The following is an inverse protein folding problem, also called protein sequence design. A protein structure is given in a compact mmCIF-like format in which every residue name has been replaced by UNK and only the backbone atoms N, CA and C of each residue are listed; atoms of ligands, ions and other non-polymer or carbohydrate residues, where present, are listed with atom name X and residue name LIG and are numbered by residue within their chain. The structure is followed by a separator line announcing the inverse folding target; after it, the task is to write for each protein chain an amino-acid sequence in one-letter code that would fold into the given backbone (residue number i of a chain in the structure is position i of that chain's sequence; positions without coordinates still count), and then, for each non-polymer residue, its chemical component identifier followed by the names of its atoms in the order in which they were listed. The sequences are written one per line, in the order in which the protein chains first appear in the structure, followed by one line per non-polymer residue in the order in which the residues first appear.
data_IF_950976384466
#
_entry.id   IF_950976384466
#
_cell.length_a   1.000
_cell.length_b   1.000
_cell.length_c   1.000
_cell.angle_alpha   90.00
_cell.angle_beta   90.00
_cell.angle_gamma   90.00
#
_symmetry.space_group_name_H-M   'P 1'
#
loop_
_entity.id
_entity.type
_entity.pdbx_description
1 polymer ?
#
# COMPACT_ATOMS: atom_id res chain seq x y z
N UNK A 1 12.42 9.94 -11.15
CA UNK A 1 12.42 10.15 -10.49
C UNK A 1 11.74 9.51 -9.44
N UNK A 2 11.79 8.64 -8.40
CA UNK A 2 11.18 8.19 -7.77
C UNK A 2 9.82 9.07 -7.41
N UNK A 3 8.18 8.30 -7.02
CA UNK A 3 7.34 9.29 -6.98
C UNK A 3 7.06 8.55 -5.46
N UNK A 4 7.33 9.74 -4.51
CA UNK A 4 7.12 9.80 -3.13
C UNK A 4 5.94 9.93 -2.60
N UNK A 5 4.56 9.82 -3.93
CA UNK A 5 3.25 10.68 -3.49
C UNK A 5 2.70 9.32 -3.28
N UNK A 6 2.48 8.19 -3.32
CA UNK A 6 1.69 6.82 -3.24
C UNK A 6 2.12 6.45 -1.93
N UNK A 7 3.14 6.57 -1.12
CA UNK A 7 3.00 6.25 0.42
C UNK A 7 2.18 7.46 1.01
N UNK A 8 2.84 8.84 0.67
CA UNK A 8 2.25 10.17 1.18
C UNK A 8 0.66 9.86 1.31
N UNK A 9 0.10 9.11 0.42
CA UNK A 9 -1.61 9.63 -0.12
C UNK A 9 -2.35 8.49 1.04
N UNK A 10 -1.68 6.96 0.95
CA UNK A 10 -1.70 6.29 1.99
C UNK A 10 -1.94 6.28 3.64
N UNK A 11 -0.80 6.48 3.97
CA UNK A 11 -0.74 7.47 5.31
C UNK A 11 -1.72 8.05 5.87
N UNK A 12 -1.76 9.58 5.40
CA UNK A 12 -2.38 10.10 5.29
C UNK A 12 -3.79 9.79 5.05
N UNK A 13 -4.34 9.17 4.38
CA UNK A 13 -5.77 8.89 4.38
C UNK A 13 -6.42 8.05 5.88
N UNK A 14 -5.15 7.16 6.09
CA UNK A 14 -5.39 6.20 7.20
C UNK A 14 -5.28 7.01 8.60
N UNK A 15 -4.66 7.88 8.54
CA UNK A 15 -5.13 8.80 9.75
C UNK A 15 -6.43 9.89 9.52
N UNK A 16 -6.28 10.26 8.36
CA UNK A 16 -7.82 10.99 8.64
C UNK A 16 -8.60 10.35 9.06
N UNK A 17 -8.81 8.51 8.35
CA UNK A 17 -10.21 7.76 8.95
C UNK A 17 -9.74 7.56 10.27
N UNK A 18 -9.13 7.45 11.01
CA UNK A 18 -8.69 7.73 12.63
C UNK A 18 -9.75 8.92 12.58
N UNK A 19 -9.04 10.07 12.60
CA UNK A 19 -9.28 11.36 13.04
C UNK A 19 -11.26 11.37 13.52
N UNK A 20 -11.86 10.63 11.85
CA UNK A 20 -12.65 11.19 11.63
C UNK A 20 -13.97 9.81 12.41
N UNK A 21 -13.28 8.05 13.26
CA UNK A 21 -13.59 7.84 13.59
C UNK A 21 -14.06 6.83 12.55
N UNK A 22 -13.66 6.73 11.24
CA UNK A 22 -13.72 5.72 10.06
C UNK A 22 -13.20 4.37 10.33
N UNK A 23 -13.46 3.61 9.29
CA UNK A 23 -13.17 2.46 9.55
C UNK A 23 -11.71 2.33 8.62
N UNK A 24 -10.46 2.29 9.45
CA UNK A 24 -9.38 2.47 8.62
C UNK A 24 -8.59 1.23 8.30
N UNK A 25 -9.35 0.08 8.85
CA UNK A 25 -9.04 -1.11 8.86
C UNK A 25 -9.70 -1.37 7.60
N UNK A 26 -10.74 -1.68 7.38
CA UNK A 26 -11.35 -1.33 5.97
C UNK A 26 -11.11 -0.71 4.82
N UNK A 27 -10.29 0.87 5.03
CA UNK A 27 -9.76 1.08 4.27
C UNK A 27 -8.07 0.36 4.23
N UNK A 28 -7.38 0.38 4.43
CA UNK A 28 -6.29 -0.89 4.64
C UNK A 28 -6.43 -2.31 3.77
N UNK A 29 -7.65 -2.97 4.26
CA UNK A 29 -7.70 -4.13 3.69
C UNK A 29 -8.47 -4.00 1.79
N UNK A 30 -8.93 -2.96 1.48
CA UNK A 30 -9.41 -2.45 0.39
C UNK A 30 -8.37 -2.09 -0.11
N UNK A 31 -7.05 -1.57 0.10
CA UNK A 31 -6.26 -1.14 -0.78
C UNK A 31 -4.97 -2.37 -0.87
N UNK A 32 -5.04 -3.24 0.20
CA UNK A 32 -4.24 -4.51 0.39
C UNK A 32 -5.05 -5.91 -1.26
N UNK A 33 -6.50 -5.58 -1.02
CA UNK A 33 -6.95 -6.49 -2.25
C UNK A 33 -5.81 -5.94 -3.69
N UNK A 34 -6.37 -4.65 -3.27
CA UNK A 34 -5.81 -4.14 -4.92
C UNK A 34 -4.51 -3.96 -5.29
N UNK A 35 -3.63 -4.04 -4.45
CA UNK A 35 -1.85 -4.01 -3.99
C UNK A 35 -1.77 -5.22 -5.16
N UNK A 36 -2.83 -6.47 -4.14
CA UNK A 36 -2.96 -8.30 -4.42
C UNK A 36 -2.89 -8.27 -6.03
N UNK A 37 -3.74 -7.64 -6.94
CA UNK A 37 -4.73 -7.99 -8.02
C UNK A 37 -3.09 -7.21 -8.90
N UNK A 38 -2.72 -5.67 -8.47
CA UNK A 38 -1.93 -5.51 -9.69
C UNK A 38 -0.61 -6.46 -9.51
N UNK A 39 0.12 -6.61 -8.13
CA UNK A 39 0.87 -7.76 -8.37
C UNK A 39 0.65 -9.16 -9.13
N UNK A 40 -0.76 -9.79 -9.18
CA UNK A 40 -0.56 -10.59 -10.19
C UNK A 40 -0.58 -10.19 -11.75
N UNK A 41 -0.91 -8.97 -11.88
CA UNK A 41 -1.27 -8.55 -13.56
C UNK A 41 -0.07 -8.35 -13.64
N UNK A 42 1.31 -7.78 -12.83
CA UNK A 42 2.38 -7.65 -13.53
C UNK A 42 3.55 -8.65 -13.30
N UNK A 43 3.07 -9.97 -12.37
CA UNK A 43 3.43 -11.29 -12.37
C UNK A 43 3.30 -11.66 -13.89
N UNK A 44 1.84 -11.89 -14.31
CA UNK A 44 1.84 -11.94 -15.76
C UNK A 44 2.27 -11.91 -16.87
N UNK A 45 2.16 -10.43 -17.05
CA UNK A 45 3.02 -9.76 -17.93
C UNK A 45 3.90 -9.93 -18.58
N UNK A 46 4.83 -10.15 -16.85
CA UNK A 46 6.46 -10.43 -17.29
C UNK A 46 6.86 -11.70 -17.72
N UNK A 47 5.76 -12.91 -17.82
CA UNK A 47 6.52 -13.95 -18.25
C UNK A 47 6.92 -14.24 -19.59
N UNK A 48 6.32 -13.48 -20.68
CA UNK A 48 6.98 -13.00 -22.09
C UNK A 48 7.54 -12.19 -22.67
N UNK A 49 7.93 -10.85 -21.32
CA UNK A 49 8.62 -9.58 -22.06
C UNK A 49 9.77 -9.66 -22.21
N UNK A 50 9.92 -8.54 -23.16
CA UNK A 50 11.45 -8.20 -23.33
C UNK A 50 12.23 -7.85 -21.87
N UNK A 51 13.40 -7.72 -21.92
CA UNK A 51 14.36 -7.36 -20.80
C UNK A 51 13.48 -6.13 -20.64
N UNK A 52 13.42 -4.78 -21.16
CA UNK A 52 13.12 -3.72 -20.83
C UNK A 52 12.17 -3.26 -19.78
N UNK A 53 11.19 -4.26 -20.54
CA UNK A 53 9.30 -4.40 -20.28
C UNK A 53 10.26 -5.40 -18.42
N UNK A 54 10.37 -6.15 -18.55
CA UNK A 54 11.06 -7.35 -17.31
C UNK A 54 11.50 -6.07 -16.61
N UNK A 55 12.23 -5.48 -16.50
CA UNK A 55 13.05 -4.33 -15.42
C UNK A 55 11.55 -3.36 -14.95
N UNK A 56 10.46 -2.61 -15.80
CA UNK A 56 9.72 -1.97 -15.61
C UNK A 56 9.00 -2.85 -14.56
N UNK A 57 8.30 -3.91 -14.78
CA UNK A 57 7.44 -4.56 -13.96
C UNK A 57 7.80 -5.23 -12.76
N UNK A 58 9.52 -5.38 -12.73
CA UNK A 58 10.20 -5.72 -11.22
C UNK A 58 10.48 -4.82 -10.53
N UNK A 59 10.53 -3.60 -11.21
CA UNK A 59 10.53 -2.38 -10.48
C UNK A 59 8.94 -2.04 -9.58
N UNK A 60 7.94 -2.09 -10.79
CA UNK A 60 6.56 -1.67 -9.81
C UNK A 60 6.10 -3.02 -8.76
N UNK A 61 6.30 -4.71 -9.34
CA UNK A 61 6.59 -5.22 -8.09
C UNK A 61 7.33 -5.03 -6.88
N UNK A 62 8.56 -4.19 -6.68
CA UNK A 62 9.07 -4.23 -5.59
C UNK A 62 7.98 -3.14 -4.73
N UNK A 63 7.39 -1.87 -5.62
CA UNK A 63 6.65 -0.95 -5.11
C UNK A 63 5.71 -1.45 -4.24
N UNK A 64 5.24 -2.52 -5.02
CA UNK A 64 3.88 -3.37 -4.63
C UNK A 64 4.16 -4.27 -3.12
N UNK A 65 5.01 -4.85 -3.18
CA UNK A 65 5.81 -5.37 -1.64
C UNK A 65 6.06 -4.29 -1.20
N UNK A 66 6.49 -3.49 -1.36
CA UNK A 66 6.83 -2.34 -0.07
C UNK A 66 5.44 -2.00 0.55
N UNK A 67 4.49 -1.69 -0.56
CA UNK A 67 2.94 -1.54 0.32
C UNK A 67 2.59 -2.29 1.07
N UNK A 68 2.74 -3.24 0.42
CA UNK A 68 1.90 -4.20 1.43
C UNK A 68 2.30 -4.72 2.60
N UNK A 69 3.93 -4.82 2.62
CA UNK A 69 4.58 -5.14 4.03
C UNK A 69 4.25 -3.66 5.16
N UNK A 70 4.37 -2.38 4.36
CA UNK A 70 3.68 -1.07 5.12
C UNK A 70 2.32 -1.62 5.47
N UNK A 71 1.49 -1.95 4.76
CA UNK A 71 -0.10 -2.16 5.16
C UNK A 71 -0.04 -3.34 6.62
N UNK A 72 0.45 -4.48 5.98
CA UNK A 72 0.21 -5.29 7.51
C UNK A 72 1.13 -4.57 8.62
N UNK A 73 2.35 -4.05 8.71
CA UNK A 73 3.14 -3.46 9.66
C UNK A 73 2.12 -2.70 10.29
N UNK A 74 1.07 -1.15 9.88
CA UNK A 74 0.56 -0.27 10.23
C UNK A 74 -1.17 -1.08 10.84
N UNK A 75 -1.64 -1.74 9.96
CA UNK A 75 -2.74 -2.79 10.55
C UNK A 75 -2.49 -3.48 11.56
N UNK A 76 -1.44 -4.01 12.13
CA UNK A 76 -0.95 -4.61 13.94
C UNK A 76 -0.80 -4.13 14.23
N UNK A 77 -0.78 -2.42 13.89
CA UNK A 77 -0.66 -1.31 15.09
C UNK A 77 -1.85 -0.30 15.24
N UNK A 78 -2.98 -0.12 14.58
CA UNK A 78 -4.04 0.44 14.31
C UNK A 78 -4.15 1.23 15.43
N UNK A 79 -4.51 -0.22 16.51
CA UNK A 79 -5.11 0.41 17.96
C UNK A 79 -4.77 0.96 18.23
N UNK A 80 -3.24 0.91 18.21
CA UNK A 80 -2.02 2.50 19.18
C UNK A 80 -2.13 3.74 18.10
N UNK A 81 -2.23 3.16 16.76
CA UNK A 81 -2.41 4.48 16.04
C UNK A 81 -3.66 5.41 16.13
N UNK A 82 -4.80 4.96 17.04
CA UNK A 82 -6.04 5.30 16.95
C UNK A 82 -6.36 5.64 18.21
N UNK A 83 -5.25 5.17 19.64
CA UNK A 83 -4.66 6.07 20.69
C UNK A 83 -4.19 7.28 20.58
N UNK A 84 -3.63 7.56 19.99
CA UNK A 84 -2.27 8.03 19.42
C UNK A 84 -2.94 10.01 18.80
N UNK A 85 -3.29 9.15 17.80
CA UNK A 85 -3.95 10.52 17.15
C UNK A 85 -5.21 11.33 17.94
N UNK A 86 -5.85 10.42 19.05
CA UNK A 86 -6.78 10.53 19.42
C UNK A 86 -6.23 11.55 20.68
N UNK A 87 -4.99 11.52 21.28
CA UNK A 87 -4.37 12.40 22.32
C UNK A 87 -3.80 13.59 21.69
N UNK A 88 -3.54 13.61 20.50
CA UNK A 88 -2.84 14.94 19.74
C UNK A 88 -4.17 16.15 19.73
#
# INVERSE_FOLDING_TARGET
MPSDTLQSNLFAKTVVALLVDDDAEALLDAQRAEHMSRMREHTRAKRDADLVDVLLHDHALFHIEADLRWIDLTGARLAELRRAVRRS
#
